data_IF_031866530547
#
_entry.id   IF_031866530547
#
_cell.length_a   1.000
_cell.length_b   1.000
_cell.length_c   1.000
_cell.angle_alpha   90.00
_cell.angle_beta   90.00
_cell.angle_gamma   90.00
#
_symmetry.space_group_name_H-M   'P 1'
#
loop_
_entity.id
_entity.type
_entity.pdbx_description
1 polymer ?
2 non-polymer ?
3 non-polymer ?
4 water ?
#
# COMPACT_ATOMS: atom_id res chain seq x y z
N UNK A 2 15.86 -15.06 -0.46
CA UNK A 2 15.49 -13.69 -0.12
C UNK A 2 14.26 -13.21 -0.91
N UNK A 3 13.50 -12.36 -0.31
CA UNK A 3 12.22 -11.91 -0.85
C UNK A 3 12.45 -10.74 -1.75
N UNK A 4 11.82 -10.76 -2.91
CA UNK A 4 11.94 -9.66 -3.87
C UNK A 4 10.53 -9.42 -4.39
N UNK A 5 9.97 -8.25 -4.12
CA UNK A 5 8.62 -7.87 -4.54
C UNK A 5 8.56 -7.29 -5.95
N UNK A 6 9.68 -7.18 -6.66
CA UNK A 6 9.67 -6.55 -7.98
C UNK A 6 8.65 -7.25 -8.86
N UNK A 7 7.88 -6.46 -9.58
CA UNK A 7 6.93 -6.99 -10.53
C UNK A 7 5.73 -6.09 -10.68
N UNK A 8 4.79 -6.58 -11.46
CA UNK A 8 3.53 -5.92 -11.76
C UNK A 8 2.41 -6.82 -11.28
N UNK A 9 1.48 -6.22 -10.56
CA UNK A 9 0.50 -6.97 -9.79
C UNK A 9 -0.88 -6.37 -9.95
N UNK A 10 -1.87 -7.21 -10.19
CA UNK A 10 -3.23 -6.80 -10.49
C UNK A 10 -4.17 -7.18 -9.34
N UNK A 11 -5.01 -6.24 -8.92
CA UNK A 11 -5.84 -6.51 -7.75
C UNK A 11 -6.84 -7.62 -8.03
N UNK A 12 -6.94 -8.59 -7.13
CA UNK A 12 -7.92 -9.68 -7.17
C UNK A 12 -9.05 -9.46 -6.17
N UNK A 13 -8.72 -9.12 -4.93
CA UNK A 13 -9.71 -8.88 -3.89
C UNK A 13 -9.27 -7.65 -3.10
N UNK A 14 -10.26 -6.99 -2.49
CA UNK A 14 -10.09 -5.81 -1.64
C UNK A 14 -11.16 -5.91 -0.56
N UNK A 15 -10.77 -6.36 0.61
CA UNK A 15 -11.69 -6.71 1.68
C UNK A 15 -11.68 -5.65 2.76
N UNK A 16 -12.87 -5.14 3.10
CA UNK A 16 -13.06 -4.21 4.22
C UNK A 16 -12.42 -2.83 4.00
N UNK A 17 -12.33 -2.38 2.74
CA UNK A 17 -11.70 -1.11 2.41
C UNK A 17 -12.55 0.07 2.84
N UNK A 18 -13.86 -0.08 2.82
CA UNK A 18 -14.68 1.07 3.22
C UNK A 18 -14.43 1.44 4.67
N UNK A 19 -14.39 0.46 5.58
CA UNK A 19 -14.11 0.77 6.97
C UNK A 19 -12.72 1.36 7.18
N UNK A 20 -11.73 0.90 6.43
CA UNK A 20 -10.39 1.50 6.51
C UNK A 20 -10.43 2.96 6.11
N UNK A 21 -11.09 3.27 5.02
CA UNK A 21 -11.24 4.66 4.61
C UNK A 21 -12.03 5.48 5.62
N UNK A 22 -13.09 4.92 6.19
CA UNK A 22 -13.86 5.64 7.20
C UNK A 22 -13.00 5.95 8.41
N UNK A 23 -12.16 5.01 8.84
CA UNK A 23 -11.29 5.22 9.97
C UNK A 23 -10.27 6.31 9.68
N UNK A 24 -9.93 6.55 8.41
CA UNK A 24 -9.05 7.64 8.02
C UNK A 24 -9.79 8.95 7.82
N UNK A 25 -11.10 8.95 8.08
CA UNK A 25 -11.95 10.13 7.93
C UNK A 25 -12.04 10.63 6.47
N UNK A 26 -11.90 9.74 5.49
CA UNK A 26 -12.10 10.12 4.10
C UNK A 26 -13.59 10.42 3.88
N UNK A 27 -13.89 11.55 3.23
CA UNK A 27 -15.27 12.00 3.10
C UNK A 27 -16.08 11.02 2.26
N UNK A 28 -17.40 11.06 2.44
CA UNK A 28 -18.29 10.05 1.86
C UNK A 28 -18.17 10.02 0.35
N UNK A 29 -18.13 11.18 -0.29
CA UNK A 29 -18.09 11.23 -1.74
C UNK A 29 -16.81 10.60 -2.25
N UNK A 30 -15.69 10.86 -1.56
CA UNK A 30 -14.41 10.30 -1.98
C UNK A 30 -14.33 8.81 -1.67
N UNK A 31 -14.99 8.33 -0.61
CA UNK A 31 -15.03 6.89 -0.40
C UNK A 31 -15.78 6.18 -1.52
N UNK A 32 -16.83 6.82 -2.04
CA UNK A 32 -17.57 6.20 -3.14
C UNK A 32 -16.66 6.00 -4.35
N UNK A 33 -15.84 7.00 -4.66
CA UNK A 33 -14.93 6.91 -5.79
C UNK A 33 -13.86 5.85 -5.52
N UNK A 34 -13.24 5.90 -4.35
CA UNK A 34 -12.09 5.06 -4.08
C UNK A 34 -12.48 3.60 -3.97
N UNK A 35 -13.68 3.32 -3.47
CA UNK A 35 -14.14 1.94 -3.34
C UNK A 35 -14.29 1.26 -4.69
N UNK A 36 -14.50 2.00 -5.76
CA UNK A 36 -14.62 1.44 -7.09
C UNK A 36 -13.26 1.13 -7.72
N UNK A 37 -12.18 1.70 -7.20
CA UNK A 37 -10.88 1.54 -7.84
C UNK A 37 -10.32 0.16 -7.58
N UNK A 38 -9.65 -0.37 -8.58
CA UNK A 38 -8.96 -1.67 -8.50
C UNK A 38 -7.53 -1.41 -8.95
N UNK A 39 -6.71 -0.79 -8.09
CA UNK A 39 -5.40 -0.35 -8.57
C UNK A 39 -4.46 -1.50 -8.79
N UNK A 40 -3.53 -1.30 -9.72
CA UNK A 40 -2.38 -2.19 -9.91
C UNK A 40 -1.26 -1.76 -8.96
N UNK A 41 -0.33 -2.66 -8.69
CA UNK A 41 0.91 -2.30 -7.99
C UNK A 41 2.08 -2.57 -8.93
N UNK A 42 2.95 -1.58 -9.10
CA UNK A 42 4.19 -1.75 -9.86
C UNK A 42 5.29 -1.53 -8.85
N UNK A 43 6.08 -2.56 -8.58
CA UNK A 43 7.10 -2.51 -7.53
C UNK A 43 8.46 -2.74 -8.15
N UNK A 44 9.43 -1.88 -7.76
CA UNK A 44 10.84 -2.11 -8.08
C UNK A 44 11.64 -2.12 -6.79
N UNK A 45 12.26 -3.25 -6.46
CA UNK A 45 13.13 -3.39 -5.30
C UNK A 45 14.56 -3.35 -5.81
N UNK A 46 15.30 -2.31 -5.45
CA UNK A 46 16.62 -2.02 -6.05
C UNK A 46 17.58 -1.86 -4.88
N UNK A 47 18.18 -2.95 -4.47
CA UNK A 47 18.88 -2.94 -3.19
C UNK A 47 17.89 -2.64 -2.08
N UNK A 48 18.22 -1.71 -1.20
CA UNK A 48 17.31 -1.28 -0.15
C UNK A 48 16.43 -0.14 -0.57
N UNK A 49 16.50 0.29 -1.81
CA UNK A 49 15.63 1.31 -2.33
C UNK A 49 14.41 0.66 -2.95
N UNK A 50 13.25 0.90 -2.38
CA UNK A 50 12.01 0.29 -2.81
C UNK A 50 11.11 1.37 -3.38
N UNK A 51 10.51 1.10 -4.53
CA UNK A 51 9.47 1.95 -5.09
C UNK A 51 8.22 1.09 -5.20
N UNK A 52 7.12 1.57 -4.61
CA UNK A 52 5.82 0.89 -4.69
C UNK A 52 4.86 1.87 -5.31
N UNK A 53 4.49 1.64 -6.56
CA UNK A 53 3.53 2.50 -7.24
C UNK A 53 2.15 1.86 -7.16
N UNK A 54 1.18 2.58 -6.64
CA UNK A 54 -0.23 2.15 -6.64
C UNK A 54 -0.91 2.93 -7.75
N UNK A 55 -1.28 2.23 -8.79
CA UNK A 55 -1.68 2.83 -10.06
C UNK A 55 -3.17 2.67 -10.29
N UNK A 56 -3.85 3.80 -10.50
CA UNK A 56 -5.27 3.72 -10.77
C UNK A 56 -5.64 4.82 -11.76
N UNK A 57 -6.88 4.71 -12.27
CA UNK A 57 -7.42 5.67 -13.23
C UNK A 57 -7.77 7.01 -12.59
N UNK A 58 -7.91 7.05 -11.29
CA UNK A 58 -8.23 8.24 -10.54
C UNK A 58 -6.97 9.01 -10.18
N UNK A 59 -6.00 8.37 -9.57
CA UNK A 59 -4.70 8.96 -9.31
C UNK A 59 -3.78 7.82 -8.90
N UNK A 60 -2.51 8.10 -9.01
CA UNK A 60 -1.48 7.20 -8.54
C UNK A 60 -0.98 7.63 -7.17
N UNK A 61 -0.62 6.68 -6.32
CA UNK A 61 0.02 6.95 -5.04
C UNK A 61 1.39 6.29 -5.06
N UNK A 62 2.46 7.05 -4.97
CA UNK A 62 3.80 6.51 -5.14
C UNK A 62 4.53 6.55 -3.82
N UNK A 63 5.03 5.42 -3.39
CA UNK A 63 5.96 5.34 -2.29
C UNK A 63 7.35 5.10 -2.87
N UNK A 64 8.34 5.83 -2.36
CA UNK A 64 9.71 5.74 -2.87
C UNK A 64 10.63 6.01 -1.69
N UNK A 65 11.25 4.97 -1.14
CA UNK A 65 11.91 5.05 0.16
C UNK A 65 13.07 4.08 0.25
N UNK A 66 13.82 4.22 1.34
CA UNK A 66 14.87 3.31 1.71
C UNK A 66 14.39 2.43 2.87
N UNK A 67 14.43 1.13 2.68
CA UNK A 67 14.01 0.24 3.74
C UNK A 67 14.88 0.50 4.94
N UNK A 68 14.26 0.61 6.11
CA UNK A 68 14.96 0.76 7.35
C UNK A 68 15.11 2.18 7.79
N UNK A 69 14.80 3.17 6.93
CA UNK A 69 15.13 4.54 7.23
C UNK A 69 13.78 5.30 7.37
N UNK A 70 13.51 5.87 8.54
CA UNK A 70 12.28 6.64 8.74
C UNK A 70 12.23 7.88 7.85
N UNK A 71 11.08 8.20 7.30
CA UNK A 71 10.92 9.31 6.37
C UNK A 71 9.55 9.94 6.59
N UNK A 72 9.40 11.20 6.21
CA UNK A 72 8.12 11.87 6.26
C UNK A 72 7.34 11.49 5.02
N UNK A 73 6.24 10.76 5.20
CA UNK A 73 5.40 10.28 4.12
C UNK A 73 4.22 11.25 3.93
N UNK A 74 4.06 11.73 2.72
CA UNK A 74 2.99 12.66 2.38
C UNK A 74 1.79 11.90 1.83
N UNK A 75 0.78 11.76 2.65
CA UNK A 75 -0.50 11.09 2.37
C UNK A 75 -1.58 12.10 2.08
N UNK A 76 -1.22 13.29 1.66
CA UNK A 76 -2.19 14.34 1.35
C UNK A 76 -3.31 13.83 0.49
N UNK A 77 -2.99 13.12 -0.57
CA UNK A 77 -3.99 12.65 -1.52
C UNK A 77 -4.84 11.47 -1.10
N UNK A 78 -4.54 10.89 0.04
CA UNK A 78 -5.23 9.73 0.59
C UNK A 78 -6.19 10.23 1.65
N UNK A 79 -5.67 10.77 2.74
CA UNK A 79 -6.49 11.25 3.85
C UNK A 79 -6.04 12.60 4.37
N UNK A 80 -5.23 13.36 3.62
CA UNK A 80 -4.87 14.72 4.02
C UNK A 80 -4.00 14.75 5.29
N UNK A 81 -3.12 13.78 5.44
CA UNK A 81 -2.23 13.66 6.60
C UNK A 81 -0.81 13.41 6.13
N UNK A 82 0.12 13.59 7.02
CA UNK A 82 1.51 13.17 6.85
C UNK A 82 1.91 12.31 8.04
N UNK A 83 2.80 11.33 7.81
CA UNK A 83 3.19 10.46 8.89
C UNK A 83 4.71 10.32 8.86
N UNK A 84 5.30 9.91 9.97
CA UNK A 84 6.71 9.52 10.03
C UNK A 84 6.71 8.03 9.91
N UNK A 85 7.16 7.58 8.77
CA UNK A 85 6.96 6.20 8.34
C UNK A 85 8.27 5.45 8.26
N UNK A 86 8.26 4.21 8.72
CA UNK A 86 9.41 3.34 8.57
C UNK A 86 8.94 2.03 7.98
N UNK A 87 9.59 1.58 6.91
CA UNK A 87 9.33 0.27 6.31
C UNK A 87 10.52 -0.61 6.61
N UNK A 88 10.33 -1.82 7.12
CA UNK A 88 11.38 -2.70 7.55
C UNK A 88 11.06 -4.14 7.26
N UNK A 89 12.08 -4.95 7.14
CA UNK A 89 11.88 -6.38 6.95
C UNK A 89 11.51 -7.01 8.29
N UNK A 90 10.63 -7.99 8.27
CA UNK A 90 10.26 -8.81 9.43
C UNK A 90 10.26 -10.23 8.90
N UNK A 91 11.41 -10.88 8.92
CA UNK A 91 11.55 -12.14 8.25
C UNK A 91 11.34 -12.02 6.77
N UNK A 92 10.29 -12.67 6.25
CA UNK A 92 9.91 -12.64 4.84
C UNK A 92 8.83 -11.61 4.57
N UNK A 93 8.37 -10.91 5.59
CA UNK A 93 7.34 -9.87 5.45
C UNK A 93 7.96 -8.50 5.47
N UNK A 94 7.30 -7.56 4.83
CA UNK A 94 7.66 -6.15 4.86
C UNK A 94 6.65 -5.40 5.72
N UNK A 95 7.10 -4.74 6.76
CA UNK A 95 6.27 -4.06 7.74
C UNK A 95 6.41 -2.58 7.58
N UNK A 96 5.33 -1.86 7.63
CA UNK A 96 5.30 -0.41 7.57
C UNK A 96 4.56 0.10 8.79
N UNK A 97 5.20 1.01 9.52
CA UNK A 97 4.59 1.70 10.64
C UNK A 97 4.52 3.16 10.27
N UNK A 98 3.33 3.75 10.30
CA UNK A 98 3.08 5.13 9.89
C UNK A 98 2.72 5.91 11.15
N UNK A 99 3.69 6.57 11.78
CA UNK A 99 3.43 7.27 13.04
C UNK A 99 2.81 8.61 12.76
N UNK A 100 1.70 8.89 13.42
CA UNK A 100 1.01 10.15 13.19
C UNK A 100 -0.23 10.29 14.04
N UNK A 101 -1.19 11.03 13.52
CA UNK A 101 -2.37 11.33 14.30
C UNK A 101 -3.16 10.07 14.64
N UNK A 102 -3.23 9.10 13.74
CA UNK A 102 -4.06 7.90 13.93
C UNK A 102 -3.27 6.83 14.62
N UNK A 103 -3.87 6.17 15.60
CA UNK A 103 -3.25 5.06 16.28
C UNK A 103 -3.19 3.83 15.37
N UNK A 104 -2.11 3.09 15.50
CA UNK A 104 -2.00 1.75 14.92
C UNK A 104 -2.07 1.74 13.41
N UNK A 105 -1.55 2.76 12.77
CA UNK A 105 -1.60 2.88 11.33
C UNK A 105 -0.35 2.23 10.75
N UNK A 106 -0.56 1.36 9.76
CA UNK A 106 0.54 0.72 9.08
C UNK A 106 0.03 -0.36 8.14
N UNK A 107 0.97 -1.14 7.63
CA UNK A 107 0.62 -2.22 6.74
C UNK A 107 1.68 -3.30 6.78
N UNK A 108 1.33 -4.46 6.27
CA UNK A 108 2.21 -5.61 6.15
C UNK A 108 2.05 -6.16 4.75
N UNK A 109 3.12 -6.48 4.07
CA UNK A 109 3.12 -7.00 2.73
C UNK A 109 3.94 -8.28 2.64
N UNK A 110 3.48 -9.27 1.89
CA UNK A 110 4.20 -10.52 1.72
C UNK A 110 3.78 -11.20 0.43
N UNK A 111 4.47 -12.26 0.04
CA UNK A 111 4.15 -12.98 -1.18
C UNK A 111 3.76 -14.41 -0.79
N UNK A 112 2.71 -14.91 -1.41
CA UNK A 112 2.38 -16.36 -1.35
C UNK A 112 2.22 -16.83 -2.79
N UNK A 113 3.19 -17.59 -3.32
CA UNK A 113 3.01 -18.11 -4.68
C UNK A 113 2.97 -16.92 -5.64
N UNK A 114 1.92 -16.83 -6.45
CA UNK A 114 1.76 -15.78 -7.44
C UNK A 114 0.95 -14.61 -6.89
N UNK A 115 0.81 -14.53 -5.56
CA UNK A 115 0.00 -13.52 -4.92
C UNK A 115 0.84 -12.56 -4.08
N UNK A 116 0.52 -11.28 -4.21
CA UNK A 116 0.99 -10.21 -3.33
C UNK A 116 -0.13 -9.95 -2.33
N UNK A 117 0.17 -10.13 -1.06
CA UNK A 117 -0.75 -9.90 0.05
C UNK A 117 -0.41 -8.60 0.74
N UNK A 118 -1.41 -7.76 0.96
CA UNK A 118 -1.22 -6.46 1.60
C UNK A 118 -2.31 -6.30 2.66
N UNK A 119 -1.93 -6.24 3.92
CA UNK A 119 -2.86 -5.99 5.01
C UNK A 119 -2.63 -4.56 5.51
N UNK A 120 -3.63 -3.73 5.46
CA UNK A 120 -3.53 -2.35 5.88
C UNK A 120 -4.36 -2.17 7.13
N UNK A 121 -3.84 -1.42 8.08
CA UNK A 121 -4.41 -1.29 9.41
C UNK A 121 -4.46 0.18 9.83
N UNK A 122 -5.50 0.55 10.57
CA UNK A 122 -5.57 1.83 11.28
C UNK A 122 -6.62 1.68 12.38
N UNK A 123 -6.30 2.14 13.59
CA UNK A 123 -7.29 2.22 14.67
C UNK A 123 -8.05 0.92 14.83
N UNK A 124 -7.33 -0.18 14.76
CA UNK A 124 -7.94 -1.52 14.93
C UNK A 124 -8.79 -2.04 13.79
N UNK A 125 -8.94 -1.30 12.69
CA UNK A 125 -9.56 -1.76 11.45
C UNK A 125 -8.50 -2.44 10.62
N UNK A 126 -8.89 -3.49 9.92
CA UNK A 126 -8.02 -4.26 9.04
C UNK A 126 -8.68 -4.37 7.67
N UNK A 127 -7.98 -3.97 6.64
CA UNK A 127 -8.30 -4.15 5.24
C UNK A 127 -7.31 -5.09 4.61
N UNK A 128 -7.78 -6.09 3.88
CA UNK A 128 -6.88 -7.06 3.25
C UNK A 128 -7.02 -7.02 1.74
N UNK A 129 -5.92 -6.86 1.01
CA UNK A 129 -5.89 -6.86 -0.45
C UNK A 129 -5.00 -7.99 -0.93
N UNK A 130 -5.38 -8.60 -2.05
CA UNK A 130 -4.57 -9.62 -2.69
C UNK A 130 -4.48 -9.26 -4.14
N UNK A 131 -3.27 -9.33 -4.69
CA UNK A 131 -2.99 -9.03 -6.09
C UNK A 131 -2.37 -10.28 -6.70
N UNK A 132 -2.60 -10.46 -7.97
CA UNK A 132 -1.99 -11.53 -8.74
C UNK A 132 -0.86 -10.98 -9.62
N UNK A 133 0.23 -11.72 -9.67
CA UNK A 133 1.36 -11.34 -10.52
C UNK A 133 0.92 -11.41 -11.97
N UNK A 134 1.21 -10.39 -12.77
CA UNK A 134 0.81 -10.35 -14.16
C UNK A 134 1.97 -9.89 -15.03
N UNK A 135 1.84 -10.11 -16.32
CA UNK A 135 2.93 -9.89 -17.27
C UNK A 135 2.60 -8.95 -18.40
N UNK A 136 1.36 -8.55 -18.62
CA UNK A 136 1.02 -7.63 -19.68
C UNK A 136 1.15 -6.22 -19.15
N UNK A 137 2.08 -5.45 -19.67
CA UNK A 137 2.34 -4.17 -19.06
C UNK A 137 1.79 -3.07 -19.95
N UNK A 138 1.43 -1.99 -19.30
CA UNK A 138 0.80 -0.83 -19.94
C UNK A 138 1.41 0.44 -19.35
N UNK A 139 1.59 1.41 -20.23
CA UNK A 139 2.30 2.63 -19.87
C UNK A 139 1.52 3.44 -18.85
N UNK A 140 2.27 4.11 -17.95
CA UNK A 140 1.72 5.00 -16.91
C UNK A 140 2.63 6.21 -16.75
X LIG B 1 -5.83 5.02 -2.74
X LIG B 1 -6.60 6.10 -3.07
X LIG B 1 -5.91 4.46 -1.42
X LIG B 1 -7.44 6.71 -2.13
X LIG B 1 -6.72 5.10 -0.51
X LIG B 1 -7.47 6.18 -0.77
X LIG B 1 -4.69 5.07 -5.21
X LIG B 1 -5.58 6.23 -5.48
X LIG B 1 -4.91 4.38 -3.81
X LIG B 1 -6.56 6.70 -4.43
X LIG B 1 -8.90 8.52 -1.57
X LIG B 1 -2.06 1.90 0.15
X LIG B 1 -2.42 2.54 -1.22
X LIG B 1 -1.53 2.99 1.13
X LIG B 1 -2.59 4.10 1.27
X LIG B 1 -2.99 4.62 -0.12
X LIG B 1 -1.18 2.38 2.50
X LIG B 1 -3.47 3.52 -0.87
X LIG B 1 -8.14 7.80 -2.52
X LIG B 1 -0.39 3.54 0.56
X LIG B 1 -0.63 3.44 3.32
X LIG B 1 -5.39 2.85 0.45
X LIG B 1 -5.13 2.10 -1.88
X LIG B 1 -5.03 3.12 -0.90
X LIG B 1 -6.80 4.75 0.54
X LIG B 1 -8.10 6.67 -0.01
X LIG B 1 -3.61 5.38 -5.40
X LIG B 1 -4.73 4.35 -6.09
X LIG B 1 -4.95 7.09 -5.81
X LIG B 1 -6.14 6.02 -6.43
X LIG B 1 -5.24 3.36 -4.07
X LIG B 1 -3.88 4.23 -3.42
X LIG B 1 -6.36 7.79 -4.37
X LIG B 1 -7.54 6.58 -4.93
X LIG B 1 -9.06 9.58 -1.83
X LIG B 1 -8.46 8.57 -0.58
X LIG B 1 -9.91 8.14 -1.41
X LIG B 1 -2.93 1.37 0.61
X LIG B 1 -1.32 1.07 0.06
X LIG B 1 -1.51 3.00 -1.70
X LIG B 1 -2.72 1.77 -1.97
X LIG B 1 -3.47 3.71 1.84
X LIG B 1 -2.21 4.91 1.93
X LIG B 1 -2.12 5.15 -0.60
X LIG B 1 -3.73 5.46 -0.01
X LIG B 1 -2.09 1.91 2.96
X LIG B 1 -0.47 1.53 2.38
X LIG B 1 0.36 2.91 0.62
X LIG B 1 -1.06 3.36 4.19
X LIG C 1 18.79 -9.67 3.10
X LIG C 1 19.93 -10.02 3.87
X LIG C 1 17.54 -9.98 3.89
X LIG C 1 17.53 -9.15 5.18
X LIG C 1 17.49 -7.78 4.86
X LIG C 1 17.64 -11.47 4.26
X LIG C 1 17.52 -12.21 3.08
X LIG C 1 16.29 -9.77 3.08
X LIG C 1 16.23 -8.53 2.28
X LIG C 1 16.48 -8.88 0.81
X LIG C 1 15.56 -9.88 0.43
X LIG C 1 15.07 -9.92 3.87
X LIG C 1 13.92 -10.60 3.11
X LIG C 1 14.43 -11.64 2.35
X LIG C 1 18.82 -8.61 2.87
X LIG C 1 18.79 -10.23 2.17
X LIG C 1 20.71 -9.79 3.41
X LIG C 1 18.44 -9.36 5.75
X LIG C 1 16.66 -9.42 5.78
X LIG C 1 17.58 -7.27 5.66
X LIG C 1 16.84 -11.73 4.96
X LIG C 1 18.59 -11.68 4.73
X LIG C 1 17.73 -13.11 3.26
X LIG C 1 17.00 -7.84 2.63
X LIG C 1 15.25 -8.08 2.39
X LIG C 1 17.49 -9.26 0.69
X LIG C 1 16.34 -8.00 0.20
X LIG C 1 15.49 -9.89 -0.52
X LIG C 1 14.75 -8.93 4.20
X LIG C 1 15.31 -10.53 4.75
X LIG C 1 13.20 -10.98 3.82
X LIG C 1 13.45 -9.87 2.47
X LIG C 1 14.15 -12.46 2.70
#
# INVERSE_FOLDING_TARGET
MPVDFTGYWKMLVNENFEEYLRALDVNVALRKIANLLKPDKEIVQDGDHMIIRTLSTFRNYIMDFQVGKEFEEDLTGIDDRKCMTTVSWDGDKLQCVQKGEKEGRGWTQWIEGDELHLEMRVEGVVCKQVFKKVQHHHHHH
ZE2 C01 C02 C03 C04 C05 C06 C07 C08 C09 C10 C11 C12 C13 C14 C15 C16 C17 N01 O01 O02 O03 O04 O05 S01 H01 H02 H03 H04 H05 H06 H07 H08 H09 H10 H12 H13 H11 H15 H14 H17 H16 H19 H18 H20 H21 H24 H23 H22 H25
BTB C1 O1 C2 C3 O3 C4 O4 N C5 C6 O6 C7 C8 O8 H11 H12 HO1 H31 H32 HO3 H41 H42 HO4 H51 H52 H61 H62 HO6 H71 H72 H81 H82 HO8
#
